data_IF_533190096709
#
_entry.id   IF_533190096709
#
_cell.length_a   1.000
_cell.length_b   1.000
_cell.length_c   1.000
_cell.angle_alpha   90.00
_cell.angle_beta   90.00
_cell.angle_gamma   90.00
#
_symmetry.space_group_name_H-M   'P 1'
#
loop_
_entity.id
_entity.type
_entity.pdbx_description
1 polymer ?
#
# COMPACT_ATOMS: atom_id res chain seq x y z
N UNK A 1 40.76 -41.03 -8.86
CA UNK A 1 40.91 -39.77 -7.55
C UNK A 1 39.57 -39.50 -7.83
N UNK A 2 38.46 -39.97 -7.49
CA UNK A 2 36.95 -39.18 -7.32
C UNK A 2 36.66 -37.99 -7.02
N UNK A 3 36.87 -36.43 -7.44
CA UNK A 3 36.54 -34.98 -6.68
C UNK A 3 35.43 -35.42 -6.46
N UNK A 4 35.40 -35.16 -5.09
CA UNK A 4 33.77 -34.58 -4.45
C UNK A 4 32.70 -34.00 -5.25
N UNK A 5 31.52 -35.23 -5.48
CA UNK A 5 30.44 -34.67 -6.03
C UNK A 5 29.56 -33.50 -5.57
N UNK A 6 29.63 -32.62 -6.46
CA UNK A 6 29.02 -31.02 -5.71
C UNK A 6 27.65 -31.70 -5.42
N UNK A 7 27.57 -31.09 -3.81
CA UNK A 7 26.39 -31.46 -3.19
C UNK A 7 25.30 -30.35 -4.01
N UNK A 8 24.24 -31.33 -4.73
CA UNK A 8 23.01 -30.35 -5.13
C UNK A 8 22.11 -29.21 -4.25
N UNK A 9 22.69 -27.91 -4.15
CA UNK A 9 21.99 -26.87 -3.49
C UNK A 9 20.25 -26.77 -3.89
N UNK A 10 19.44 -27.95 -2.65
CA UNK A 10 18.29 -27.70 -2.58
C UNK A 10 17.80 -26.23 -2.43
N UNK A 11 17.93 -25.21 -3.92
CA UNK A 11 17.25 -24.16 -3.35
C UNK A 11 15.70 -23.74 -3.22
N UNK A 12 15.17 -22.99 -2.75
CA UNK A 12 14.00 -23.07 -2.28
C UNK A 12 13.21 -22.55 -3.66
N UNK A 13 11.73 -23.06 -3.59
CA UNK A 13 11.00 -22.58 -5.15
C UNK A 13 10.77 -21.39 -5.70
N UNK A 14 10.79 -20.64 -6.78
CA UNK A 14 10.74 -19.90 -6.62
C UNK A 14 9.28 -19.29 -6.45
N UNK A 15 8.81 -17.81 -6.10
CA UNK A 15 7.97 -17.15 -5.32
C UNK A 15 6.71 -17.40 -5.98
N UNK A 16 6.46 -17.45 -7.39
CA UNK A 16 5.63 -17.66 -8.36
C UNK A 16 4.95 -19.27 -9.10
N UNK A 17 5.94 -19.81 -7.86
CA UNK A 17 5.08 -21.52 -8.18
C UNK A 17 5.79 -22.16 -6.98
N UNK A 18 5.90 -21.21 -5.90
CA UNK A 18 5.93 -22.11 -4.67
C UNK A 18 4.20 -22.52 -4.11
N UNK A 19 4.13 -23.63 -3.26
CA UNK A 19 3.25 -24.13 -2.42
C UNK A 19 2.94 -22.92 -1.91
N UNK A 20 1.31 -22.27 -1.55
CA UNK A 20 1.05 -21.62 -0.48
C UNK A 20 0.96 -21.82 0.45
N UNK A 21 1.60 -21.25 2.08
CA UNK A 21 1.18 -21.98 2.72
C UNK A 21 -0.47 -22.52 3.58
N UNK A 22 -0.45 -23.36 4.43
CA UNK A 22 -2.18 -23.64 4.71
C UNK A 22 -2.93 -22.35 5.64
N UNK A 23 -4.05 -22.35 4.74
CA UNK A 23 -4.64 -21.20 5.08
C UNK A 23 -5.56 -21.24 6.68
N UNK A 24 -5.42 -20.43 7.43
CA UNK A 24 -5.87 -20.34 8.60
C UNK A 24 -7.47 -19.83 8.64
N UNK A 25 -8.25 -20.24 9.54
CA UNK A 25 -9.34 -19.61 9.51
C UNK A 25 -10.01 -18.63 11.34
N UNK A 26 -9.29 -17.55 11.52
CA UNK A 26 -9.56 -17.30 12.81
C UNK A 26 -10.47 -16.97 12.68
N UNK A 27 -11.10 -15.87 11.92
CA UNK A 27 -12.59 -15.35 11.77
C UNK A 27 -13.32 -15.96 10.87
N UNK A 28 -14.77 -15.98 11.32
CA UNK A 28 -15.67 -16.68 10.47
C UNK A 28 -15.89 -15.61 8.95
N UNK A 29 -15.53 -16.82 8.40
CA UNK A 29 -15.83 -16.69 6.54
C UNK A 29 -14.85 -16.22 6.00
N UNK A 30 -13.42 -15.92 6.62
CA UNK A 30 -12.57 -15.37 6.45
C UNK A 30 -11.19 -16.48 6.49
N UNK A 31 -10.21 -16.63 5.80
CA UNK A 31 -9.65 -17.17 5.30
C UNK A 31 -7.96 -16.50 5.30
N UNK A 32 -6.82 -17.01 6.37
CA UNK A 32 -5.65 -16.14 6.51
C UNK A 32 -4.54 -16.84 5.68
N UNK A 33 -4.05 -15.83 4.99
CA UNK A 33 -2.67 -16.88 4.41
C UNK A 33 -1.59 -16.09 4.80
N UNK A 34 -0.63 -16.25 5.67
CA UNK A 34 0.58 -15.42 6.42
C UNK A 34 2.10 -15.77 5.38
N UNK A 35 2.67 -14.74 5.89
CA UNK A 35 3.92 -15.27 5.55
C UNK A 35 4.32 -15.47 3.81
N UNK A 36 3.70 -15.01 2.83
CA UNK A 36 3.38 -15.75 1.59
C UNK A 36 4.78 -14.67 0.67
N UNK A 37 6.05 -15.44 0.18
CA UNK A 37 6.75 -14.91 -0.63
C UNK A 37 6.20 -14.24 -1.58
N UNK A 38 6.39 -13.26 -2.62
CA UNK A 38 5.99 -12.93 -3.79
C UNK A 38 7.17 -12.45 -4.43
N UNK A 39 8.97 -12.05 -3.95
CA UNK A 39 9.79 -11.75 -4.64
C UNK A 39 10.87 -12.32 -3.55
N UNK A 40 12.01 -12.49 -4.58
CA UNK A 40 13.40 -12.79 -4.24
C UNK A 40 14.47 -11.91 -4.79
N UNK A 41 14.26 -10.68 -3.86
CA UNK A 41 15.38 -9.92 -4.90
C UNK A 41 16.88 -10.33 -3.75
N UNK A 42 18.11 -10.21 -4.94
CA UNK A 42 19.38 -10.49 -4.90
C UNK A 42 19.93 -9.70 -3.78
N UNK A 43 20.29 -10.23 -2.71
CA UNK A 43 20.91 -9.37 -1.50
C UNK A 43 19.79 -8.76 -0.59
N UNK A 44 18.46 -9.12 -0.67
CA UNK A 44 17.46 -9.26 -0.16
C UNK A 44 17.09 -9.94 0.77
N UNK A 45 15.92 -9.92 2.09
CA UNK A 45 15.17 -10.55 2.45
C UNK A 45 14.18 -10.72 1.32
N UNK A 46 13.83 -11.90 1.59
CA UNK A 46 12.09 -12.26 0.81
C UNK A 46 11.25 -11.15 1.39
N UNK A 47 10.77 -10.67 -0.05
CA UNK A 47 9.42 -9.78 0.40
C UNK A 47 8.58 -10.80 0.37
N UNK A 48 7.33 -10.83 1.76
CA UNK A 48 6.06 -11.38 2.06
C UNK A 48 5.04 -11.08 1.60
N UNK A 49 3.74 -11.18 1.58
CA UNK A 49 2.90 -10.37 1.78
C UNK A 49 1.32 -11.43 2.56
N UNK A 50 0.81 -10.92 3.31
CA UNK A 50 -0.40 -11.31 3.64
C UNK A 50 -1.78 -11.28 3.11
N UNK A 51 -2.60 -12.58 3.11
CA UNK A 51 -3.71 -12.29 2.49
C UNK A 51 -4.76 -12.68 3.55
N UNK A 52 -5.50 -11.61 3.80
CA UNK A 52 -6.92 -12.41 3.75
C UNK A 52 -8.13 -12.33 2.60
N UNK A 53 -8.67 -13.52 2.62
CA UNK A 53 -9.67 -14.14 1.68
C UNK A 53 -10.99 -14.19 1.68
N UNK A 54 -12.09 -13.77 1.76
CA UNK A 54 -13.26 -13.88 1.95
C UNK A 54 -13.83 -15.62 1.95
N UNK A 55 -14.17 -15.69 2.55
CA UNK A 55 -14.72 -17.17 2.72
C UNK A 55 -15.61 -17.74 1.47
N UNK A 56 -15.42 -17.96 0.24
CA UNK A 56 -16.46 -17.85 -0.77
C UNK A 56 -16.71 -19.47 -0.87
N UNK A 57 -18.11 -19.44 -1.31
CA UNK A 57 -19.02 -21.10 -1.53
C UNK A 57 -18.22 -21.06 -2.90
N UNK A 58 -17.75 -22.55 -3.02
CA UNK A 58 -17.03 -23.26 -4.24
C UNK A 58 -17.31 -22.44 -5.71
N UNK A 59 -18.56 -22.22 -6.20
CA UNK A 59 -18.93 -21.42 -6.88
C UNK A 59 -19.07 -19.68 -7.60
N UNK A 60 -18.26 -19.07 -5.92
CA UNK A 60 -17.86 -17.80 -6.18
C UNK A 60 -17.80 -17.05 -6.98
N UNK A 61 -17.66 -15.94 -7.73
CA UNK A 61 -17.14 -14.86 -8.64
C UNK A 61 -15.25 -14.68 -7.98
N UNK A 62 -14.08 -14.61 -8.58
CA UNK A 62 -13.55 -14.00 -7.46
C UNK A 62 -13.50 -12.91 -6.96
N UNK A 63 -13.34 -12.88 -6.27
CA UNK A 63 -13.36 -11.34 -4.58
C UNK A 63 -12.49 -10.27 -5.82
N UNK A 64 -13.12 -9.42 -5.50
CA UNK A 64 -11.93 -7.95 -6.21
C UNK A 64 -10.82 -7.88 -4.72
N UNK A 65 -9.82 -7.48 -5.28
CA UNK A 65 -8.60 -6.77 -4.04
C UNK A 65 -8.30 -5.88 -3.64
N UNK A 66 -8.04 -5.81 -2.47
CA UNK A 66 -6.80 -4.47 -1.73
C UNK A 66 -5.94 -4.67 -1.68
N UNK A 67 -4.93 -3.56 -2.46
CA UNK A 67 -3.68 -3.53 -1.97
C UNK A 67 -3.31 -2.78 -0.53
N UNK A 68 -3.28 -3.40 0.48
CA UNK A 68 -2.83 -2.52 1.26
C UNK A 68 -1.13 -2.36 1.31
N UNK A 69 -0.79 -1.17 1.77
CA UNK A 69 0.57 -0.53 1.95
C UNK A 69 0.86 0.33 2.75
N UNK A 70 1.63 -0.07 3.73
CA UNK A 70 1.50 0.48 5.56
C UNK A 70 2.51 1.39 5.53
N UNK A 71 2.22 2.59 6.11
CA UNK A 71 3.17 3.65 6.79
C UNK A 71 4.48 3.04 7.43
N UNK A 72 5.14 4.11 7.78
CA UNK A 72 5.89 4.33 8.78
C UNK A 72 7.17 4.63 8.17
N UNK A 73 7.35 5.90 7.60
CA UNK A 73 8.48 6.78 6.51
C UNK A 73 9.06 6.01 6.17
N UNK A 74 8.54 5.29 5.16
CA UNK A 74 9.71 4.53 4.67
C UNK A 74 10.58 3.41 5.38
N UNK A 75 11.12 3.98 6.88
CA UNK A 75 12.34 2.76 7.13
C UNK A 75 11.93 2.40 8.53
N UNK A 76 10.32 2.15 8.52
CA UNK A 76 9.79 1.19 9.42
C UNK A 76 8.24 0.69 9.14
N UNK A 77 7.87 -0.38 10.14
CA UNK A 77 6.38 -0.40 10.03
C UNK A 77 6.47 -1.76 9.55
N UNK A 78 5.54 -2.37 9.61
CA UNK A 78 4.81 -4.15 9.28
C UNK A 78 3.44 -3.90 8.83
N UNK A 79 3.77 -5.19 7.25
CA UNK A 79 2.46 -5.37 6.42
C UNK A 79 0.99 -5.49 6.84
N UNK A 80 1.05 -6.24 8.31
CA UNK A 80 0.07 -6.54 9.19
C UNK A 80 -0.84 -5.29 9.72
N UNK A 81 -0.47 -4.22 9.82
CA UNK A 81 -0.30 -3.26 10.75
C UNK A 81 -1.06 -1.86 9.96
N UNK A 82 -1.99 -1.34 10.00
CA UNK A 82 -3.01 -0.68 9.61
C UNK A 82 -3.25 1.22 10.35
N UNK A 83 -2.08 1.32 11.40
CA UNK A 83 -1.81 1.76 12.50
C UNK A 83 -2.22 2.04 13.56
N UNK A 84 -1.81 2.90 14.71
CA UNK A 84 -2.63 2.48 16.09
C UNK A 84 -4.07 2.10 16.34
N UNK A 85 -5.04 3.18 15.61
CA UNK A 85 -6.37 3.08 15.93
C UNK A 85 -6.82 2.23 15.39
N UNK A 86 -5.93 1.17 15.04
CA UNK A 86 -6.75 -0.12 14.49
C UNK A 86 -6.87 -1.38 15.31
N UNK A 87 -5.47 -1.18 15.51
CA UNK A 87 -4.53 -2.18 16.55
C UNK A 87 -5.26 -3.23 17.57
N UNK A 88 -6.43 -2.25 18.23
CA UNK A 88 -7.23 -3.37 18.82
C UNK A 88 -8.48 -3.74 18.54
N UNK A 89 -8.71 -3.65 17.03
CA UNK A 89 -10.40 -3.70 16.42
C UNK A 89 -10.53 -5.33 16.88
N UNK A 90 -11.39 -5.98 17.14
CA UNK A 90 -11.83 -7.13 17.12
C UNK A 90 -13.20 -7.24 16.17
N UNK A 91 -13.28 -7.86 14.95
CA UNK A 91 -12.37 -8.40 13.70
C UNK A 91 -11.66 -7.21 13.76
N UNK A 92 -10.44 -7.82 13.55
CA UNK A 92 -9.29 -6.55 13.00
C UNK A 92 -9.70 -6.02 11.27
N UNK A 93 -8.72 -4.92 10.97
CA UNK A 93 -9.41 -4.11 9.73
C UNK A 93 -9.48 -4.70 8.50
N UNK A 94 -8.37 -5.83 8.67
CA UNK A 94 -8.29 -6.35 7.20
C UNK A 94 -9.06 -7.92 6.97
N UNK A 95 -9.84 -7.98 8.14
CA UNK A 95 -10.50 -9.42 8.61
C UNK A 95 -12.09 -8.58 8.21
N UNK A 96 -12.32 -7.41 8.59
CA UNK A 96 -13.24 -6.59 8.42
C UNK A 96 -13.60 -6.34 6.73
N UNK A 97 -12.53 -5.62 6.12
CA UNK A 97 -12.70 -5.83 4.62
C UNK A 97 -13.04 -7.28 3.65
N UNK A 98 -12.28 -8.09 4.15
CA UNK A 98 -12.25 -9.36 3.84
C UNK A 98 -13.62 -10.11 4.14
N UNK A 99 -14.96 -9.86 5.28
CA UNK A 99 -15.60 -10.59 5.41
C UNK A 99 -16.27 -9.10 4.89
N UNK A 100 -16.33 -8.35 4.09
CA UNK A 100 -17.26 -7.33 3.20
C UNK A 100 -16.63 -7.83 1.75
N UNK A 101 -16.08 -8.98 1.74
CA UNK A 101 -16.08 -9.45 -0.06
C UNK A 101 -15.23 -9.31 -0.43
N UNK A 102 -14.15 -8.57 -0.14
CA UNK A 102 -12.94 -8.11 -0.90
C UNK A 102 -11.44 -8.16 -0.13
N UNK A 103 -10.75 -9.18 -1.14
CA UNK A 103 -9.73 -10.23 -0.68
C UNK A 103 -8.78 -8.47 -0.02
N UNK A 104 -7.88 -9.08 0.70
CA UNK A 104 -6.69 -7.81 0.78
C UNK A 104 -5.25 -8.80 0.74
N UNK A 105 -4.48 -8.24 0.05
CA UNK A 105 -3.03 -8.11 0.00
C UNK A 105 -2.14 -7.64 1.28
N UNK A 106 -1.93 -7.40 2.00
CA UNK A 106 -0.86 -6.36 2.55
C UNK A 106 0.47 -6.84 2.18
N UNK A 107 1.46 -6.04 2.02
CA UNK A 107 2.48 -6.04 1.39
C UNK A 107 3.68 -5.78 2.13
N UNK A 108 4.82 -6.41 2.17
CA UNK A 108 6.25 -5.72 2.21
C UNK A 108 6.79 -5.12 1.39
N UNK A 109 7.37 -3.64 1.40
CA UNK A 109 8.70 -3.22 0.53
C UNK A 109 9.69 -3.40 0.77
N UNK A 110 10.85 -2.89 0.22
CA UNK A 110 12.25 -2.91 0.46
C UNK A 110 11.94 -1.56 1.59
N UNK A 111 12.36 -1.26 2.91
CA UNK A 111 12.65 -0.13 3.42
C UNK A 111 13.98 0.41 2.85
N UNK A 112 13.99 2.10 3.36
CA UNK A 112 14.94 3.14 2.85
C UNK A 112 16.34 2.38 3.46
N UNK A 113 16.34 1.56 4.56
CA UNK A 113 17.68 1.12 5.23
C UNK A 113 17.71 0.20 4.61
N UNK A 114 17.56 -0.60 3.46
CA UNK A 114 17.59 -2.01 2.40
C UNK A 114 18.04 -1.23 1.08
N UNK A 115 16.98 -0.46 0.70
CA UNK A 115 16.89 0.10 -0.78
C UNK A 115 16.56 1.70 -0.90
N UNK A 116 17.43 2.20 -2.03
CA UNK A 116 16.33 3.66 -2.24
C UNK A 116 15.70 3.67 -3.16
N UNK A 117 14.83 4.70 -3.27
CA UNK A 117 13.90 4.71 -4.46
C UNK A 117 14.39 4.62 -5.93
N UNK A 118 13.82 3.76 -6.54
CA UNK A 118 12.43 3.13 -6.77
C UNK A 118 12.16 1.99 -6.64
N UNK A 119 13.07 1.45 -5.67
CA UNK A 119 13.11 0.07 -5.27
C UNK A 119 11.22 -0.57 -4.35
N UNK A 120 11.30 0.48 -3.30
CA UNK A 120 9.97 0.15 -2.69
C UNK A 120 8.60 -0.07 -3.51
N UNK A 121 8.49 1.28 -4.41
CA UNK A 121 7.79 1.05 -6.02
C UNK A 121 7.61 0.02 -6.69
N UNK A 122 9.03 -0.63 -7.48
CA UNK A 122 9.23 -2.03 -7.84
C UNK A 122 8.84 -3.62 -7.10
N UNK A 123 9.05 -3.15 -5.93
CA UNK A 123 8.85 -4.18 -4.85
C UNK A 123 7.28 -4.24 -5.10
N UNK A 124 6.30 -2.95 -5.12
CA UNK A 124 4.65 -3.04 -5.19
C UNK A 124 4.27 -3.77 -6.86
N UNK A 125 4.69 -3.64 -7.08
CA UNK A 125 4.82 -3.49 -8.67
C UNK A 125 4.75 -5.22 -8.56
N UNK A 126 6.29 -5.83 -8.56
CA UNK A 126 6.23 -7.12 -8.14
C UNK A 126 4.89 -8.02 -7.65
N UNK A 127 4.40 -7.45 -6.51
CA UNK A 127 3.38 -8.18 -5.74
C UNK A 127 2.30 -7.89 -6.81
N UNK A 128 1.98 -6.92 -7.09
CA UNK A 128 0.72 -6.88 -8.25
C UNK A 128 0.71 -7.92 -9.18
N UNK A 129 1.61 -8.22 -9.87
CA UNK A 129 2.13 -9.06 -11.07
C UNK A 129 1.95 -10.23 -10.46
N UNK A 130 2.75 -10.65 -8.64
CA UNK A 130 2.59 -11.82 -8.44
C UNK A 130 0.95 -12.24 -8.23
N UNK A 131 0.61 -11.09 -7.70
CA UNK A 131 -1.02 -11.56 -7.28
C UNK A 131 -1.99 -11.71 -9.04
N UNK A 132 -1.43 -11.04 -9.41
CA UNK A 132 -2.00 -11.54 -11.19
C UNK A 132 -2.18 -12.78 -11.46
N UNK A 133 -0.59 -13.29 -11.55
CA UNK A 133 -0.16 -14.62 -11.85
C UNK A 133 -1.01 -15.64 -11.07
N UNK A 134 -1.33 -15.56 -9.54
CA UNK A 134 -1.64 -16.13 -8.42
C UNK A 134 -3.54 -16.33 -8.27
N UNK A 135 -3.69 -15.57 -9.34
CA UNK A 135 -5.18 -14.92 -8.81
C UNK A 135 -6.00 -15.98 -8.90
N UNK A 136 -6.01 -16.78 -9.80
CA UNK A 136 -7.05 -17.34 -10.23
C UNK A 136 -7.07 -18.73 -9.03
N UNK A 137 -5.63 -19.46 -8.50
CA UNK A 137 -5.60 -19.65 -7.12
C UNK A 137 -6.32 -19.56 -6.07
N UNK A 138 -5.85 -18.22 -5.85
CA UNK A 138 -6.11 -17.65 -4.55
C UNK A 138 -7.76 -17.05 -4.66
N UNK A 139 -8.78 -17.15 -5.92
CA UNK A 139 -10.22 -17.00 -5.75
C UNK A 139 -10.02 -15.35 -5.72
N UNK A 140 -9.13 -14.36 -6.46
CA UNK A 140 -8.91 -13.10 -6.57
C UNK A 140 -9.00 -12.81 -8.09
N UNK A 141 -9.69 -12.06 -8.46
CA UNK A 141 -10.09 -10.69 -9.58
C UNK A 141 -9.02 -9.58 -9.15
N UNK A 142 -7.72 -9.19 -9.70
CA UNK A 142 -7.02 -8.39 -10.02
C UNK A 142 -7.15 -7.45 -10.90
N UNK A 143 -8.21 -7.56 -12.15
CA UNK A 143 -8.69 -6.81 -12.92
C UNK A 143 -9.68 -5.33 -12.19
N UNK A 144 -9.94 -6.15 -10.76
CA UNK A 144 -10.68 -4.94 -9.79
C UNK A 144 -10.06 -4.91 -8.38
N UNK A 145 -8.83 -4.31 -8.82
CA UNK A 145 -8.03 -3.86 -7.61
C UNK A 145 -7.89 -2.32 -7.31
N UNK A 146 -7.87 -2.04 -6.08
CA UNK A 146 -7.56 -1.03 -5.34
C UNK A 146 -6.75 -1.04 -4.47
N UNK A 147 -5.91 0.05 -4.26
CA UNK A 147 -4.86 0.36 -4.04
C UNK A 147 -5.13 0.88 -2.47
N UNK A 148 -4.96 0.71 -1.25
CA UNK A 148 -5.13 1.83 -0.10
C UNK A 148 -3.62 1.83 0.51
N UNK A 149 -3.18 2.81 1.37
CA UNK A 149 -2.11 3.27 2.01
C UNK A 149 -2.49 4.19 3.28
N UNK A 150 -1.47 4.05 4.03
CA UNK A 150 -1.24 5.40 4.99
C UNK A 150 -0.30 5.75 5.16
N UNK A 151 0.21 7.12 5.44
CA UNK A 151 1.28 8.19 5.63
C UNK A 151 2.18 7.48 4.35
N UNK A 152 3.28 7.27 4.68
CA UNK A 152 4.32 6.63 3.54
C UNK A 152 3.95 5.87 2.74
N UNK A 153 3.00 4.88 2.94
CA UNK A 153 2.44 3.98 2.42
C UNK A 153 1.61 4.50 1.46
N UNK A 154 0.82 5.67 1.86
CA UNK A 154 -0.24 5.79 1.20
C UNK A 154 0.57 6.86 -0.07
N UNK A 155 1.83 7.55 -0.10
CA UNK A 155 2.68 8.19 -0.99
C UNK A 155 2.74 6.43 -1.57
N UNK A 156 3.45 5.90 -1.58
CA UNK A 156 3.91 4.53 -2.45
C UNK A 156 2.48 3.82 -2.94
N UNK A 157 1.26 4.00 -2.10
CA UNK A 157 -0.19 3.35 -3.14
C UNK A 157 -0.56 4.36 -3.86
N UNK A 158 -0.57 5.75 -3.57
CA UNK A 158 -0.55 6.77 -5.03
C UNK A 158 0.28 6.78 -5.85
N UNK A 159 1.52 6.31 -6.15
CA UNK A 159 2.61 5.74 -7.19
C UNK A 159 2.24 4.71 -7.79
N UNK A 160 1.89 3.82 -6.98
CA UNK A 160 1.44 3.01 -7.50
C UNK A 160 0.31 2.98 -8.47
N UNK A 161 -0.58 3.37 -8.25
CA UNK A 161 -2.19 4.00 -8.84
C UNK A 161 -2.34 4.79 -10.29
N UNK A 162 -0.96 5.45 -9.92
CA UNK A 162 -0.84 6.34 -11.01
C UNK A 162 0.16 5.81 -12.37
N UNK A 163 0.77 4.56 -11.98
CA UNK A 163 1.98 3.83 -12.24
C UNK A 163 1.58 2.55 -13.34
N UNK A 164 0.19 1.79 -12.48
CA UNK A 164 -0.33 0.93 -13.13
C UNK A 164 -1.67 0.91 -13.40
N UNK A 165 -1.92 0.43 -14.91
CA UNK A 165 -3.13 0.88 -15.27
C UNK A 165 -4.47 0.03 -14.80
N UNK A 166 -3.95 -1.22 -14.29
CA UNK A 166 -4.93 -2.28 -13.86
C UNK A 166 -5.52 -1.95 -12.60
N UNK A 167 -5.13 -0.90 -11.87
CA UNK A 167 -5.30 -0.27 -10.56
C UNK A 167 -6.87 0.61 -10.81
N UNK A 168 -7.73 -0.10 -10.41
CA UNK A 168 -9.30 0.75 -10.54
C UNK A 168 -9.32 1.93 -9.35
N UNK A 169 -9.08 2.38 -8.80
CA UNK A 169 -9.13 3.24 -7.45
C UNK A 169 -7.87 3.57 -6.32
N UNK A 170 -7.75 4.59 -5.90
CA UNK A 170 -6.89 4.78 -4.17
C UNK A 170 -7.55 5.04 -3.42
N UNK A 171 -7.46 4.67 -2.27
CA UNK A 171 -7.22 5.02 -0.96
C UNK A 171 -6.25 5.43 -0.01
N UNK A 172 -5.93 6.95 0.14
CA UNK A 172 -4.69 7.67 0.45
C UNK A 172 -5.08 8.10 1.93
N UNK A 173 -4.67 7.53 2.67
CA UNK A 173 -4.80 7.80 4.55
C UNK A 173 -3.66 9.14 4.49
N UNK A 174 -3.58 10.31 5.02
CA UNK A 174 -2.37 11.22 5.09
C UNK A 174 -1.03 11.12 4.45
N UNK A 175 -1.19 10.74 3.14
CA UNK A 175 -0.09 10.43 2.24
C UNK A 175 0.88 11.68 1.87
N UNK A 176 1.71 11.73 2.04
CA UNK A 176 2.89 12.80 1.45
C UNK A 176 2.90 12.62 -0.23
N UNK A 177 2.75 13.91 -0.93
CA UNK A 177 2.45 14.10 -2.24
C UNK A 177 3.33 14.49 -3.37
N UNK A 178 4.36 15.39 -2.52
CA UNK A 178 5.64 16.16 -3.08
C UNK A 178 6.87 15.74 -2.96
N UNK A 179 7.38 15.11 -2.67
CA UNK A 179 8.71 15.26 -2.16
C UNK A 179 9.64 16.28 -2.73
N UNK A 180 9.41 17.38 -2.99
CA UNK A 180 10.12 18.90 -3.21
C UNK A 180 9.88 19.84 -2.64
N UNK A 181 9.00 19.89 -1.85
CA UNK A 181 8.43 20.36 -0.93
C UNK A 181 8.37 20.46 0.50
N UNK A 182 8.14 21.20 1.46
CA UNK A 182 8.56 20.89 2.92
C UNK A 182 7.18 19.93 3.17
N UNK A 183 7.24 18.66 4.26
CA UNK A 183 6.14 18.30 4.89
C UNK A 183 6.36 18.09 6.08
N UNK A 184 5.65 18.94 6.94
CA UNK A 184 5.37 19.87 8.48
C UNK A 184 6.81 20.44 8.89
N UNK A 185 7.32 20.43 9.38
CA UNK A 185 8.66 20.91 9.51
C UNK A 185 9.79 20.22 9.14
N UNK A 186 9.63 18.95 8.01
CA UNK A 186 10.78 18.29 7.47
C UNK A 186 11.23 19.18 6.40
N UNK A 187 12.32 19.99 5.80
CA UNK A 187 12.46 20.63 4.72
C UNK A 187 13.13 20.04 3.75
N UNK A 188 13.39 19.88 2.60
CA UNK A 188 14.04 19.39 1.28
C UNK A 188 15.54 19.53 1.05
N UNK A 189 16.00 20.60 1.89
CA UNK A 189 17.57 20.57 1.92
C UNK A 189 17.81 19.52 3.69
N UNK A 190 17.07 19.04 4.09
CA UNK A 190 17.51 18.89 5.38
C UNK A 190 17.71 16.97 5.04
N UNK A 191 19.18 17.04 5.43
CA UNK A 191 19.68 15.10 4.50
C UNK A 191 19.37 14.21 5.74
N UNK A 192 18.70 14.75 7.08
CA UNK A 192 18.64 13.86 7.63
C UNK A 192 16.91 13.14 7.71
N UNK A 193 16.34 13.77 7.34
CA UNK A 193 14.71 13.53 6.70
C UNK A 193 14.41 12.19 6.15
N UNK A 194 13.19 11.66 6.63
CA UNK A 194 12.66 10.32 6.10
C UNK A 194 13.25 10.36 4.94
N UNK A 195 12.51 11.47 3.75
CA UNK A 195 12.72 11.67 2.36
C UNK A 195 14.13 11.24 2.00
N UNK A 196 14.92 12.53 2.74
CA UNK A 196 16.27 12.22 2.30
C UNK A 196 16.91 10.60 2.08
N UNK A 197 16.63 9.60 3.11
CA UNK A 197 16.67 8.44 3.56
C UNK A 197 15.71 7.48 2.20
N UNK A 198 14.95 7.81 1.91
CA UNK A 198 14.24 7.27 0.96
C UNK A 198 14.89 7.33 -0.63
N UNK A 199 15.49 8.55 -0.69
CA UNK A 199 16.16 9.49 -1.84
C UNK A 199 17.58 9.02 -2.60
N UNK A 200 18.22 8.58 -0.64
CA UNK A 200 19.84 8.53 -0.73
C UNK A 200 20.19 9.77 -0.64
N UNK A 201 20.02 10.64 -0.98
CA UNK A 201 20.08 12.46 -0.45
C UNK A 201 18.85 13.20 -0.38
N UNK A 202 19.62 14.33 0.17
CA UNK A 202 18.24 15.26 0.45
C UNK A 202 17.96 15.53 -0.64
N UNK A 203 16.41 16.08 -0.66
CA UNK A 203 15.44 16.10 -1.50
C UNK A 203 15.96 17.41 -2.80
N UNK A 204 16.22 18.28 -2.31
CA UNK A 204 17.10 19.28 -2.81
C UNK A 204 18.04 19.15 -3.50
N UNK A 205 18.82 18.03 -3.14
CA UNK A 205 20.49 17.83 -3.84
C UNK A 205 20.07 16.69 -5.01
N UNK A 206 19.12 15.91 -5.02
CA UNK A 206 18.28 15.22 -5.97
C UNK A 206 16.86 15.58 -6.58
N UNK A 207 16.48 16.53 -7.44
CA UNK A 207 15.63 17.35 -7.41
C UNK A 207 14.72 16.73 -8.35
N UNK A 208 15.44 15.77 -9.15
CA UNK A 208 14.92 14.99 -10.60
C UNK A 208 14.33 13.40 -9.93
N UNK A 209 15.05 12.90 -9.00
CA UNK A 209 14.44 11.74 -8.66
C UNK A 209 13.40 12.32 -7.15
N UNK A 210 13.48 13.52 -6.48
CA UNK A 210 12.43 13.47 -5.43
C UNK A 210 11.09 13.53 -6.37
N UNK A 211 11.06 14.71 -7.74
CA UNK A 211 10.22 14.86 -8.75
C UNK A 211 9.88 13.36 -9.18
N UNK A 212 10.69 12.45 -9.10
CA UNK A 212 10.20 11.30 -10.11
C UNK A 212 9.41 10.29 -8.61
N UNK A 213 9.91 10.53 -7.86
CA UNK A 213 9.34 9.92 -6.11
C UNK A 213 7.60 11.19 -5.68
N UNK A 214 7.51 11.96 -6.54
CA UNK A 214 6.34 12.68 -6.62
C UNK A 214 5.15 12.34 -6.49
N UNK A 215 4.07 11.77 -6.43
CA UNK A 215 2.39 11.54 -6.83
C UNK A 215 2.01 12.47 -7.85
N UNK A 216 1.94 13.98 -7.25
CA UNK A 216 1.64 15.00 -7.89
C UNK A 216 2.21 15.06 -9.08
N UNK A 217 3.48 14.63 -9.31
CA UNK A 217 4.10 14.90 -10.28
C UNK A 217 3.97 13.51 -11.82
N UNK A 218 3.13 12.67 -10.55
CA UNK A 218 3.02 11.41 -11.78
C UNK A 218 1.69 11.66 -12.48
N UNK A 219 1.11 12.72 -12.20
CA UNK A 219 -0.67 12.99 -12.53
C UNK A 219 -0.41 13.08 -13.65
N UNK A 220 -1.00 12.35 -14.42
CA UNK A 220 -1.78 12.26 -16.26
C UNK A 220 -2.92 11.87 -16.40
N UNK A 221 -3.65 12.29 -17.47
CA UNK A 221 -5.12 12.48 -17.92
C UNK A 221 -5.12 10.43 -17.89
N UNK A 222 -6.43 10.03 -16.91
CA UNK A 222 -6.28 8.42 -17.28
C UNK A 222 -5.93 8.21 -16.08
N UNK A 223 -5.86 8.75 -14.72
CA UNK A 223 -5.74 8.25 -13.56
C UNK A 223 -7.18 7.63 -12.95
N UNK A 224 -6.97 6.83 -12.39
CA UNK A 224 -8.21 6.32 -11.50
C UNK A 224 -8.37 6.99 -10.52
N UNK A 225 -9.80 6.76 -10.16
CA UNK A 225 -10.52 7.13 -9.11
C UNK A 225 -9.69 7.41 -7.51
N UNK A 226 -9.47 8.82 -6.87
CA UNK A 226 -8.63 8.56 -5.63
C UNK A 226 -9.83 9.20 -4.41
N UNK A 227 -9.58 8.59 -3.49
CA UNK A 227 -10.34 8.92 -2.17
C UNK A 227 -9.23 9.37 -1.20
N UNK A 228 -9.00 10.65 -0.75
CA UNK A 228 -8.05 11.30 -0.52
C UNK A 228 -8.52 11.77 1.21
N UNK A 229 -8.23 11.46 2.57
CA UNK A 229 -8.78 11.72 3.93
C UNK A 229 -7.42 11.98 4.50
N UNK A 230 -7.42 12.97 4.98
CA UNK A 230 -6.36 13.64 5.38
C UNK A 230 -6.84 14.34 7.09
N UNK A 231 -6.75 14.79 7.82
CA UNK A 231 -6.60 15.82 9.02
C UNK A 231 -6.20 17.31 8.55
N UNK A 232 -7.06 18.13 9.63
CA UNK A 232 -6.39 19.53 8.93
C UNK A 232 -5.76 19.93 9.90
N UNK A 233 -5.49 19.34 11.03
CA UNK A 233 -4.32 19.52 12.18
C UNK A 233 -3.10 18.51 12.17
N UNK A 234 -3.20 17.86 11.10
CA UNK A 234 -1.73 17.09 10.77
C UNK A 234 -0.35 17.49 10.72
N UNK A 235 -0.04 17.36 11.53
CA UNK A 235 1.42 17.93 12.16
C UNK A 235 2.65 17.61 11.76
N UNK A 236 2.32 16.15 11.16
CA UNK A 236 3.96 15.55 10.21
C UNK A 236 4.02 15.25 8.89
N UNK A 237 2.51 15.29 8.40
CA UNK A 237 2.17 15.77 6.68
C UNK A 237 1.04 17.08 6.78
N UNK A 238 1.51 17.77 6.09
CA UNK A 238 0.62 19.33 5.89
C UNK A 238 -0.50 18.77 5.21
N UNK A 239 -1.61 19.29 5.33
CA UNK A 239 -2.83 18.51 4.74
C UNK A 239 -2.54 19.29 3.28
N UNK A 240 -1.83 20.23 2.80
CA UNK A 240 -1.77 20.81 1.40
C UNK A 240 -1.38 19.34 1.00
N UNK A 241 -0.30 18.65 1.12
CA UNK A 241 -0.37 17.34 0.15
C UNK A 241 -1.68 16.87 -0.10
N UNK A 242 -2.23 16.67 0.33
CA UNK A 242 -3.44 15.86 0.11
C UNK A 242 -4.23 17.13 -1.19
N UNK A 243 -4.11 18.17 -0.22
CA UNK A 243 -4.84 19.29 -1.14
C UNK A 243 -4.28 19.18 -2.94
N UNK A 244 -3.19 19.26 -2.85
CA UNK A 244 -2.13 19.69 -4.08
C UNK A 244 -2.45 18.59 -4.80
N UNK A 245 -2.58 17.18 -4.33
CA UNK A 245 -2.67 16.18 -5.10
C UNK A 245 -4.59 15.53 -5.88
N UNK A 246 -4.90 16.37 -5.04
CA UNK A 246 -6.57 16.31 -5.35
C UNK A 246 -6.65 17.45 -6.44
N UNK A 247 -5.61 18.19 -6.64
CA UNK A 247 -5.92 19.69 -7.39
C UNK A 247 -5.62 19.20 -8.35
N UNK A 248 -4.49 18.18 -9.13
CA UNK A 248 -3.52 17.93 -9.74
C UNK A 248 -4.37 16.80 -10.37
N UNK A 249 -4.67 15.43 -9.73
CA UNK A 249 -5.82 14.82 -10.01
C UNK A 249 -7.29 14.90 -11.30
N UNK A 250 -7.78 16.39 -10.61
CA UNK A 250 -8.88 16.99 -10.96
C UNK A 250 -8.73 17.69 -12.44
N UNK A 251 -7.74 18.42 -12.08
CA UNK A 251 -7.15 19.23 -13.51
C UNK A 251 -6.49 18.03 -14.73
N UNK A 252 -6.06 17.09 -14.22
CA UNK A 252 -6.04 15.62 -15.16
C UNK A 252 -7.39 15.22 -15.71
N UNK A 253 -8.55 15.49 -14.87
CA UNK A 253 -9.74 14.90 -15.20
C UNK A 253 -10.41 13.69 -14.67
N UNK A 254 -9.57 13.53 -13.38
CA UNK A 254 -9.83 12.32 -12.52
C UNK A 254 -10.57 12.47 -11.75
N UNK A 255 -11.18 11.53 -11.22
CA UNK A 255 -12.55 11.54 -10.23
C UNK A 255 -11.57 11.62 -8.86
N UNK A 256 -11.20 12.61 -8.20
CA UNK A 256 -10.75 12.82 -6.48
C UNK A 256 -11.61 13.42 -5.85
N UNK A 257 -11.85 12.53 -4.61
CA UNK A 257 -12.67 13.16 -3.38
C UNK A 257 -11.70 13.26 -2.45
N UNK A 258 -11.63 14.78 -1.86
CA UNK A 258 -10.71 14.83 -0.72
C UNK A 258 -11.66 15.02 0.82
N UNK A 259 -11.19 14.35 1.42
CA UNK A 259 -12.12 14.52 2.94
C UNK A 259 -11.22 14.85 3.49
N UNK A 260 -11.22 16.43 4.01
CA UNK A 260 -10.98 16.38 4.85
C UNK A 260 -11.95 16.59 6.71
N UNK A 261 -10.79 15.90 7.69
CA UNK A 261 -11.05 15.17 8.65
C UNK A 261 -11.25 16.49 9.97
N UNK A 262 -11.50 17.18 10.04
CA UNK A 262 -11.53 18.34 11.33
C UNK A 262 -11.11 17.92 12.52
N UNK A 263 -9.53 18.74 12.88
CA UNK A 263 -9.05 18.47 14.40
C UNK A 263 -8.27 17.09 14.44
N UNK A 264 -7.87 16.08 13.19
CA UNK A 264 -7.30 15.13 13.07
C UNK A 264 -5.38 15.36 13.30
N UNK A 265 -5.01 14.56 14.13
CA UNK A 265 -3.47 14.95 13.55
C UNK A 265 -3.06 13.51 12.71
N UNK A 266 -1.85 13.12 12.29
CA UNK A 266 -1.53 12.42 12.08
C UNK A 266 -1.87 10.99 12.62
N UNK A 267 -1.87 10.16 11.97
CA UNK A 267 -2.52 8.28 11.96
C UNK A 267 -3.86 8.62 13.03
N UNK A 268 -5.06 9.42 12.63
CA UNK A 268 -5.82 10.02 13.35
C UNK A 268 -5.79 10.02 15.13
N UNK A 269 -4.97 10.63 15.01
CA UNK A 269 -5.14 11.62 16.67
C UNK A 269 -5.50 12.30 16.91
N UNK A 270 -6.18 12.77 18.13
CA UNK A 270 -7.04 13.35 18.77
C UNK A 270 -8.35 12.82 18.44
N UNK A 271 -8.60 12.05 17.61
CA UNK A 271 -10.57 11.88 16.65
C UNK A 271 -10.70 10.88 18.29
N UNK A 272 -12.15 10.77 18.39
CA UNK A 272 -12.80 9.53 18.95
C UNK A 272 -13.11 8.34 18.07
N UNK A 273 -13.28 7.13 18.80
CA UNK A 273 -13.15 6.11 17.69
C UNK A 273 -14.41 5.73 16.78
N UNK A 274 -14.99 6.63 17.21
CA UNK A 274 -16.41 6.57 16.65
C UNK A 274 -15.80 7.30 15.02
N UNK A 275 -14.87 8.03 15.05
CA UNK A 275 -14.62 8.77 13.77
C UNK A 275 -13.62 7.97 13.24
N UNK A 276 -12.71 7.56 13.79
CA UNK A 276 -11.67 6.52 12.94
C UNK A 276 -12.48 5.61 12.03
N UNK A 277 -13.60 5.07 13.21
CA UNK A 277 -14.41 3.66 12.36
C UNK A 277 -15.63 4.48 10.94
N UNK A 278 -15.54 5.93 11.00
CA UNK A 278 -16.13 6.48 10.00
C UNK A 278 -15.21 6.59 9.01
N UNK A 279 -14.07 7.22 9.05
CA UNK A 279 -12.97 7.00 8.27
C UNK A 279 -12.98 5.29 7.10
N UNK A 280 -12.82 4.46 8.25
CA UNK A 280 -12.49 3.46 7.88
C UNK A 280 -13.78 2.56 6.74
N UNK A 281 -15.12 3.23 7.28
CA UNK A 281 -16.17 2.88 7.00
C UNK A 281 -16.27 3.63 5.42
N UNK A 282 -15.44 4.74 5.27
CA UNK A 282 -16.10 5.28 3.93
C UNK A 282 -15.25 5.08 2.96
N UNK A 283 -13.96 4.26 3.72
CA UNK A 283 -12.83 4.06 2.68
C UNK A 283 -13.01 2.69 2.08
N UNK A 284 -13.75 1.81 2.71
CA UNK A 284 -14.19 0.82 2.39
C UNK A 284 -15.45 0.54 1.30
N UNK A 285 -16.51 1.62 1.80
CA UNK A 285 -17.56 2.28 0.79
C UNK A 285 -16.75 2.52 -0.88
N UNK A 286 -15.82 2.95 -0.38
CA UNK A 286 -15.00 3.68 -1.64
C UNK A 286 -14.52 2.53 -2.12
N UNK A 287 -13.93 1.39 -1.62
CA UNK A 287 -13.15 -0.17 -2.36
C UNK A 287 -14.33 -0.57 -3.12
N UNK A 288 -15.34 -0.86 -2.35
CA UNK A 288 -16.93 -1.49 -2.69
C UNK A 288 -17.00 -0.70 -3.88
N UNK A 289 -17.02 0.32 -4.29
CA UNK A 289 -18.14 1.38 -5.30
C UNK A 289 -17.05 1.14 -6.56
N UNK A 290 -15.40 0.64 -6.39
CA UNK A 290 -15.00 1.03 -7.48
C UNK A 290 -14.59 -0.29 -7.67
N UNK A 291 -14.33 -1.54 -7.17
CA UNK A 291 -14.00 -2.67 -7.61
C UNK A 291 -15.34 -3.58 -8.06
N UNK A 292 -16.13 -2.82 -8.37
CA UNK A 292 -17.13 -3.44 -9.45
C UNK A 292 -17.07 -3.86 -10.48
N UNK A 293 -17.59 -4.96 -11.08
CA UNK A 293 -17.28 -5.59 -12.56
C UNK A 293 -17.88 -4.36 -13.75
#
# INVERSE_FOLDING_TARGET
>A
VTGPAARARIAAPHPDVAPLPPAAAREPGVRELRGVPYLQAAGSRPLELDLWLPGTAPDSAPAPLVVFVHGGAWFLGRRDDMGLRTRQWSPGPFARIAAAGCAVACVDYRLSGEAAFPAPLDDLRAALRWLTLRGAELGVDTGRTVVWGDSAGGHLASLLALAEPSVAGAVIWYGPSDLTTARGHFTPEDPATPEARLLGAAPAAVPERARAASPVAQVAPGAPPFLLVHGDADTMVDHSHSASLAAALRQAGAEAELWTVPGADHAWHGLPETEVERIFTRSLDFVRNHARP
#
